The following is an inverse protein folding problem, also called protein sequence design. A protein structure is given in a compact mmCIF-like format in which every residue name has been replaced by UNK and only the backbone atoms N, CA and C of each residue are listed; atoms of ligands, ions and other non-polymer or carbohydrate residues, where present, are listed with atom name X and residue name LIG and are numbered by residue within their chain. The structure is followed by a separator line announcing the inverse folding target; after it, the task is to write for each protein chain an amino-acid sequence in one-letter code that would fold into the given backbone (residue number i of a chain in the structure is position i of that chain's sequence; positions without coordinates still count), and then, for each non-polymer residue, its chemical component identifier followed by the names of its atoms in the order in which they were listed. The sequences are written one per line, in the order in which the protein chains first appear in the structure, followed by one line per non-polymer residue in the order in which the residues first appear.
data_IF_772438656854
#
_entry.id   IF_772438656854
#
_cell.length_a   1.000
_cell.length_b   1.000
_cell.length_c   1.000
_cell.angle_alpha   90.00
_cell.angle_beta   90.00
_cell.angle_gamma   90.00
#
_symmetry.space_group_name_H-M   'P 1'
#
loop_
_entity.id
_entity.type
_entity.pdbx_description
1 polymer ?
#
# COMPACT_ATOMS: atom_id res chain seq x y z
N UNK A 1 -6.71 -4.03 4.71
CA UNK A 1 -6.48 -4.62 3.78
C UNK A 1 -7.25 -4.60 2.93
N UNK A 2 -7.14 -3.47 1.67
CA UNK A 2 -7.79 -2.99 0.66
C UNK A 2 -7.82 -4.50 -0.60
N UNK A 3 -8.15 -4.92 -1.04
CA UNK A 3 -8.71 -5.67 -2.05
C UNK A 3 -9.54 -5.43 -3.40
N UNK A 4 -9.02 -4.99 -4.49
CA UNK A 4 -9.59 -4.60 -5.78
C UNK A 4 -9.54 -5.39 -7.01
N UNK A 5 -10.23 -5.95 -7.31
CA UNK A 5 -10.37 -7.19 -8.47
C UNK A 5 -11.35 -6.51 -10.24
N UNK A 6 -10.70 -5.81 -10.75
CA UNK A 6 -11.16 -5.08 -11.84
C UNK A 6 -11.52 -6.40 -12.88
N UNK A 7 -12.15 -6.24 -13.62
CA UNK A 7 -12.42 -7.03 -15.34
C UNK A 7 -11.65 -6.37 -16.50
N UNK A 8 -10.71 -6.45 -16.82
CA UNK A 8 -10.50 -6.04 -18.07
C UNK A 8 -9.95 -7.16 -19.14
N UNK A 9 -10.26 -6.74 -21.03
CA UNK A 9 -9.56 -7.78 -21.87
C UNK A 9 -8.33 -8.38 -21.43
N UNK A 10 -8.03 -9.95 -21.76
CA UNK A 10 -6.51 -10.20 -21.55
C UNK A 10 -5.42 -9.68 -22.21
N UNK A 11 -5.75 -8.75 -23.05
CA UNK A 11 -4.61 -8.49 -23.55
C UNK A 11 -4.33 -6.74 -23.40
N UNK A 12 -5.16 -5.92 -22.40
CA UNK A 12 -4.98 -5.16 -22.01
C UNK A 12 -4.33 -5.08 -20.14
N UNK A 13 -4.97 -6.60 -19.89
CA UNK A 13 -4.19 -6.85 -18.39
C UNK A 13 -3.31 -5.80 -17.75
N UNK A 14 -1.98 -6.13 -18.49
CA UNK A 14 -0.36 -5.81 -18.18
C UNK A 14 -1.01 -4.40 -17.64
N UNK A 15 -0.80 -3.71 -18.80
CA UNK A 15 -1.38 -2.27 -18.91
C UNK A 15 -1.89 -1.66 -18.54
N UNK A 16 -3.12 -2.06 -17.49
CA UNK A 16 -3.86 -1.54 -16.74
C UNK A 16 -3.12 -1.87 -15.49
N UNK A 17 -2.57 -3.37 -15.20
CA UNK A 17 -2.27 -3.66 -14.18
C UNK A 17 -1.06 -2.10 -13.25
N UNK A 18 0.12 -2.00 -14.58
CA UNK A 18 0.85 -1.05 -14.30
C UNK A 18 0.09 0.62 -13.86
N UNK A 19 -0.48 1.06 -14.39
CA UNK A 19 -1.28 1.73 -14.92
C UNK A 19 -1.96 2.20 -13.55
N UNK A 20 -2.92 1.25 -12.94
CA UNK A 20 -3.54 1.13 -11.76
C UNK A 20 -2.87 1.72 -10.60
N UNK A 21 -1.78 0.76 -10.59
CA UNK A 21 -0.72 0.76 -9.38
C UNK A 21 0.05 2.26 -9.04
N UNK A 22 0.35 2.80 -10.49
CA UNK A 22 1.29 4.24 -10.84
C UNK A 22 0.26 5.31 -10.18
N UNK A 23 -1.20 5.17 -10.73
CA UNK A 23 -2.31 6.09 -10.24
C UNK A 23 -2.55 6.12 -8.35
N UNK A 24 -2.64 4.64 -7.93
CA UNK A 24 -3.12 4.44 -7.15
C UNK A 24 -1.89 4.95 -5.91
N UNK A 25 -0.69 4.66 -5.82
CA UNK A 25 0.49 5.08 -5.37
C UNK A 25 0.10 7.15 -5.44
N UNK A 26 0.26 7.87 -6.73
CA UNK A 26 -0.07 8.59 -7.00
C UNK A 26 -0.94 9.70 -6.38
N UNK A 27 -1.89 9.10 -6.36
CA UNK A 27 -3.28 9.43 -5.48
C UNK A 27 -3.44 9.42 -3.94
N UNK A 28 -2.50 8.23 -3.45
CA UNK A 28 -2.28 8.10 -2.29
C UNK A 28 -1.16 9.03 -1.73
N UNK A 29 -0.31 9.93 -2.41
CA UNK A 29 0.50 10.44 -1.80
C UNK A 29 -0.03 11.72 -2.01
N UNK A 30 -0.81 12.59 -2.71
CA UNK A 30 -2.17 13.49 -3.23
C UNK A 30 -2.77 13.79 -2.12
N UNK A 31 -3.24 12.63 -1.14
CA UNK A 31 -4.21 12.77 0.08
C UNK A 31 -3.99 12.54 1.32
N UNK A 32 -2.72 12.24 1.03
CA UNK A 32 -1.63 11.98 2.63
C UNK A 32 -2.11 10.97 2.95
N UNK A 33 -2.31 9.89 2.18
CA UNK A 33 -2.23 8.28 2.61
C UNK A 33 -1.09 7.78 2.53
N UNK A 34 -0.64 7.95 4.14
CA UNK A 34 0.90 6.59 4.03
C UNK A 34 0.61 5.29 4.10
N UNK A 35 1.07 4.59 3.14
CA UNK A 35 1.15 2.98 3.07
C UNK A 35 2.33 2.69 4.46
N UNK A 36 1.84 2.41 5.51
CA UNK A 36 2.43 1.97 6.73
C UNK A 36 3.55 0.67 6.34
N UNK A 37 4.90 1.04 6.44
CA UNK A 37 5.27 -0.20 7.58
C UNK A 37 5.14 -1.06 8.04
N UNK A 38 6.03 -2.08 8.58
CA UNK A 38 5.68 -3.20 9.45
C UNK A 38 5.93 -2.42 10.41
N UNK A 39 5.11 -2.23 11.50
CA UNK A 39 5.60 -1.49 13.05
C UNK A 39 5.63 -2.25 13.71
N UNK A 40 6.73 -1.97 14.50
CA UNK A 40 7.18 -3.31 15.38
C UNK A 40 7.21 -2.04 17.15
N UNK A 41 6.40 -2.70 18.00
CA UNK A 41 6.23 -1.68 19.25
C UNK A 41 7.69 -2.44 20.22
N UNK A 42 8.59 -1.77 20.78
CA UNK A 42 9.05 -2.30 21.41
C UNK A 42 9.31 -1.37 22.81
N UNK A 43 8.79 -2.41 23.72
CA UNK A 43 8.32 -1.83 24.93
C UNK A 43 9.51 -2.12 25.94
N UNK A 44 10.33 -1.19 26.67
CA UNK A 44 11.74 -1.53 26.84
C UNK A 44 11.18 -0.79 28.34
N UNK A 45 11.24 -2.17 29.35
CA UNK A 45 11.14 -2.54 31.06
C UNK A 45 12.82 -2.15 31.57
N UNK A 46 12.69 -0.98 31.66
CA UNK A 46 13.94 -0.33 33.11
C UNK A 46 13.57 -1.47 34.22
N UNK A 47 15.01 -2.14 34.19
CA UNK A 47 15.04 -3.17 35.58
C UNK A 47 15.18 -2.07 36.16
N UNK A 48 14.80 -2.13 37.44
CA UNK A 48 15.62 -0.80 38.70
C UNK A 48 17.38 -1.75 39.37
N UNK A 49 17.89 -1.60 39.33
CA UNK A 49 18.73 -2.35 40.13
C UNK A 49 18.53 -2.36 41.97
#
# INVERSE_FOLDING_TARGET
NLVVRPWVRTTEYWDVYFDLMEKIKQTFDAEGIQIPYPQQDVHLIKEAG
#
